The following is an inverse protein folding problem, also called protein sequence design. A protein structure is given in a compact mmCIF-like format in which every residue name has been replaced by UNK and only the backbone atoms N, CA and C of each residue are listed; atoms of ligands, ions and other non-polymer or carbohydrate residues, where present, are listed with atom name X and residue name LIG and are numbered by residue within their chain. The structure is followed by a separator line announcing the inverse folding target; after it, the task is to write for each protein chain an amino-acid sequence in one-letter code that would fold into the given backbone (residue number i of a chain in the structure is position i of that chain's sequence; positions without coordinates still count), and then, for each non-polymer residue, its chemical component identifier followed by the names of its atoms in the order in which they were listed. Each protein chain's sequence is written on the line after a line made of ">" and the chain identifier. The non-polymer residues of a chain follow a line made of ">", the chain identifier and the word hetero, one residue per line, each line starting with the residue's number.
data_IF_113307451487
#
_entry.id   IF_113307451487
#
_cell.length_a   1.000
_cell.length_b   1.000
_cell.length_c   1.000
_cell.angle_alpha   90.00
_cell.angle_beta   90.00
_cell.angle_gamma   90.00
#
_symmetry.space_group_name_H-M   'P 1'
#
loop_
_entity.id
_entity.type
_entity.pdbx_description
1 polymer ?
#
# COMPACT_ATOMS: atom_id res chain seq x y z
N UNK A 1 53.95 -13.15 40.73
CA UNK A 1 53.54 -14.04 39.56
C UNK A 1 52.09 -15.04 39.13
N UNK A 2 52.20 -13.78 38.27
CA UNK A 2 51.07 -13.95 37.53
C UNK A 2 50.06 -14.90 37.09
N UNK A 3 48.56 -14.60 37.78
CA UNK A 3 47.63 -15.19 37.18
C UNK A 3 47.00 -15.14 35.91
N UNK A 4 47.57 -15.98 34.84
CA UNK A 4 47.29 -15.63 33.36
C UNK A 4 45.94 -16.16 33.43
N UNK A 5 45.01 -15.23 33.72
CA UNK A 5 43.51 -15.79 33.04
C UNK A 5 43.70 -15.79 31.62
N UNK A 6 43.33 -17.13 31.15
CA UNK A 6 43.24 -17.48 29.71
C UNK A 6 42.21 -17.13 29.14
N UNK A 7 41.85 -15.96 28.12
CA UNK A 7 40.96 -15.79 27.74
C UNK A 7 40.26 -17.00 26.58
N UNK A 8 39.69 -17.63 26.77
CA UNK A 8 39.14 -18.58 25.30
C UNK A 8 38.95 -17.80 24.93
N UNK A 9 38.96 -17.53 23.51
CA UNK A 9 38.44 -17.06 22.61
C UNK A 9 37.15 -17.74 21.99
N UNK A 10 36.00 -17.55 22.24
CA UNK A 10 35.12 -18.32 21.73
C UNK A 10 34.47 -17.86 20.50
N UNK A 11 34.25 -19.00 19.46
CA UNK A 11 33.96 -18.47 18.36
C UNK A 11 32.94 -17.68 18.55
N UNK A 12 32.38 -16.70 17.33
CA UNK A 12 31.35 -15.97 17.44
C UNK A 12 30.09 -16.81 16.97
N UNK A 13 30.29 -18.08 16.10
CA UNK A 13 29.26 -18.64 16.00
C UNK A 13 28.43 -19.50 16.93
N UNK A 14 29.44 -19.91 17.92
CA UNK A 14 29.30 -20.26 19.17
C UNK A 14 28.03 -19.46 20.30
N UNK A 15 28.61 -18.26 20.67
CA UNK A 15 28.12 -17.33 21.00
C UNK A 15 26.66 -16.87 20.66
N UNK A 16 26.75 -16.77 19.32
CA UNK A 16 25.55 -16.23 18.49
C UNK A 16 24.24 -18.19 18.96
N UNK A 17 24.76 -18.86 18.74
CA UNK A 17 24.21 -19.85 18.78
C UNK A 17 23.67 -19.85 20.65
N UNK A 18 24.70 -19.70 21.53
CA UNK A 18 24.26 -19.22 22.82
C UNK A 18 22.56 -18.69 23.50
N UNK A 19 23.49 -17.45 22.80
CA UNK A 19 22.63 -16.39 22.84
C UNK A 19 21.40 -16.86 22.34
N UNK A 20 21.18 -17.39 20.89
CA UNK A 20 19.72 -17.46 20.35
C UNK A 20 18.87 -18.44 21.48
N UNK A 21 19.43 -19.51 21.77
CA UNK A 21 18.87 -20.34 23.01
C UNK A 21 18.26 -20.00 24.16
N UNK A 22 19.42 -19.03 24.82
CA UNK A 22 18.99 -18.27 26.15
C UNK A 22 18.15 -17.38 25.72
N UNK A 23 17.72 -16.54 24.25
CA UNK A 23 16.48 -16.10 24.29
C UNK A 23 15.14 -16.65 24.07
N UNK A 24 15.09 -17.94 23.57
CA UNK A 24 14.51 -19.07 23.35
C UNK A 24 14.02 -19.49 24.84
N UNK A 25 14.79 -19.31 25.30
CA UNK A 25 14.46 -20.14 26.97
C UNK A 25 13.64 -18.71 27.66
N UNK A 26 14.28 -17.92 27.67
CA UNK A 26 13.59 -16.98 28.21
C UNK A 26 11.75 -16.61 27.70
N UNK A 27 12.52 -16.89 26.30
CA UNK A 27 10.72 -16.82 25.87
C UNK A 27 9.42 -18.01 26.50
N UNK A 28 10.24 -19.10 26.42
CA UNK A 28 9.59 -19.82 27.02
C UNK A 28 8.49 -20.08 28.29
N UNK A 29 9.05 -19.57 29.29
CA UNK A 29 8.87 -19.31 30.38
C UNK A 29 7.68 -18.15 30.69
N UNK A 30 7.18 -17.54 29.69
CA UNK A 30 6.46 -16.21 29.88
C UNK A 30 5.10 -16.43 29.08
N UNK A 31 4.09 -16.52 29.78
CA UNK A 31 2.74 -16.92 29.15
C UNK A 31 1.83 -16.15 28.00
N UNK A 32 1.54 -17.28 27.39
CA UNK A 32 1.28 -16.95 25.82
C UNK A 32 0.74 -15.22 25.52
N UNK A 33 -0.63 -15.51 26.27
CA UNK A 33 -1.17 -13.75 26.72
C UNK A 33 -0.27 -12.92 26.42
N UNK A 34 0.93 -12.62 27.11
CA UNK A 34 1.57 -11.78 27.46
C UNK A 34 2.43 -11.31 26.32
N UNK A 35 3.62 -12.71 25.81
CA UNK A 35 3.64 -12.83 24.58
C UNK A 35 2.91 -11.86 23.04
N UNK A 36 1.80 -12.28 23.15
CA UNK A 36 0.87 -11.99 22.05
C UNK A 36 0.05 -10.26 22.28
N UNK A 37 0.22 -9.67 23.81
CA UNK A 37 0.30 -8.24 23.59
C UNK A 37 1.05 -7.89 23.45
N UNK A 38 2.46 -7.89 24.27
CA UNK A 38 3.77 -6.81 23.76
C UNK A 38 3.97 -7.31 22.42
N UNK A 39 3.54 -8.80 21.02
CA UNK A 39 3.70 -8.63 20.10
C UNK A 39 2.72 -7.72 19.45
N UNK A 40 1.38 -7.63 19.46
CA UNK A 40 0.68 -6.59 19.27
C UNK A 40 0.43 -4.96 19.24
N UNK A 41 1.30 -5.03 21.08
CA UNK A 41 1.71 -3.52 21.05
C UNK A 41 3.03 -2.76 20.09
N UNK A 42 3.95 -3.83 20.09
CA UNK A 42 5.16 -3.92 18.96
C UNK A 42 4.77 -3.36 17.17
N UNK A 43 3.41 -4.23 16.72
CA UNK A 43 2.62 -3.83 15.41
C UNK A 43 2.08 -2.58 15.57
N UNK A 44 1.45 -2.09 16.46
CA UNK A 44 0.75 -1.19 16.88
C UNK A 44 1.82 -0.04 16.62
N UNK A 45 2.78 0.01 17.31
CA UNK A 45 3.90 1.07 17.08
C UNK A 45 4.54 1.15 15.94
N UNK A 46 4.64 0.42 15.10
CA UNK A 46 4.98 0.22 13.80
C UNK A 46 3.96 1.15 12.69
N UNK A 47 2.60 0.52 13.26
CA UNK A 47 1.69 1.31 12.24
C UNK A 47 1.03 2.49 12.50
N UNK A 48 1.12 2.98 13.98
CA UNK A 48 1.11 4.53 13.96
C UNK A 48 1.78 5.06 14.18
N UNK A 49 3.19 5.29 13.92
CA UNK A 49 4.33 6.11 13.67
C UNK A 49 3.79 6.14 11.97
N UNK A 50 2.80 6.10 11.17
CA UNK A 50 2.56 6.44 9.66
C UNK A 50 1.54 7.47 9.23
N UNK A 51 1.51 8.82 9.53
CA UNK A 51 0.89 9.45 9.01
C UNK A 51 1.52 9.94 7.77
N UNK A 52 1.03 10.60 6.68
CA UNK A 52 0.74 10.53 5.36
C UNK A 52 2.19 10.03 5.08
N UNK A 53 2.60 9.33 3.94
CA UNK A 53 3.79 9.26 3.24
C UNK A 53 5.16 10.06 3.41
N UNK A 54 6.37 9.65 4.40
CA UNK A 54 7.17 10.57 4.20
C UNK A 54 8.52 8.95 3.77
N UNK A 55 9.29 9.45 2.76
CA UNK A 55 10.32 8.77 2.12
C UNK A 55 11.22 7.57 2.96
N UNK A 56 11.34 6.69 2.52
CA UNK A 56 12.51 5.95 3.21
C UNK A 56 13.29 6.45 3.86
N UNK A 57 13.66 6.02 5.35
CA UNK A 57 14.29 6.65 6.38
C UNK A 57 15.33 6.20 5.67
N UNK A 58 16.48 7.05 5.67
CA UNK A 58 18.19 6.34 5.62
C UNK A 58 18.36 5.56 6.46
N UNK A 59 19.18 4.14 6.25
CA UNK A 59 19.40 3.54 7.10
C UNK A 59 20.49 3.82 8.11
N UNK A 60 20.51 4.89 8.32
CA UNK A 60 21.26 5.76 9.21
C UNK A 60 20.53 6.53 10.42
N UNK A 61 19.32 7.02 9.80
CA UNK A 61 17.98 7.15 10.93
C UNK A 61 18.38 5.90 12.48
N UNK A 62 18.13 6.54 13.45
CA UNK A 62 18.02 5.83 14.84
C UNK A 62 16.51 5.37 14.91
N UNK A 63 15.72 5.84 14.63
CA UNK A 63 13.68 5.66 14.41
C UNK A 63 14.11 4.42 13.28
N UNK A 64 14.83 4.52 12.06
CA UNK A 64 14.77 3.44 11.01
C UNK A 64 15.16 1.87 11.30
N UNK A 65 15.90 2.37 12.73
CA UNK A 65 17.29 0.89 13.08
C UNK A 65 16.16 0.59 13.82
N UNK A 66 15.21 1.49 15.26
CA UNK A 66 14.84 0.94 16.00
C UNK A 66 13.58 0.54 15.12
N UNK A 67 12.68 1.01 14.16
CA UNK A 67 11.96 -0.12 13.48
C UNK A 67 11.84 -1.24 13.09
N UNK A 68 13.47 -1.54 12.95
CA UNK A 68 14.14 -3.13 12.21
C UNK A 68 14.05 -3.61 13.38
N UNK A 69 14.32 -3.26 14.37
CA UNK A 69 14.78 -4.06 15.67
C UNK A 69 13.53 -4.55 16.07
N UNK A 70 12.58 -3.60 16.55
CA UNK A 70 10.99 -3.76 16.55
C UNK A 70 9.90 -5.22 15.12
N UNK A 71 10.50 -4.76 14.80
CA UNK A 71 9.87 -5.76 13.23
C UNK A 71 10.74 -6.90 13.75
N UNK A 72 12.06 -7.24 13.57
CA UNK A 72 12.53 -8.71 14.21
C UNK A 72 12.21 -9.07 15.60
N UNK A 73 12.09 -8.26 16.68
CA UNK A 73 11.38 -8.66 17.75
C UNK A 73 9.87 -9.23 17.63
N UNK A 74 9.62 -8.86 17.13
CA UNK A 74 7.59 -8.97 16.77
C UNK A 74 7.82 -9.99 16.09
N UNK A 75 8.49 -10.48 14.79
CA UNK A 75 8.41 -12.04 13.99
C UNK A 75 9.70 -13.08 15.06
N UNK A 76 9.91 -12.96 16.02
CA UNK A 76 10.51 -13.76 16.98
C UNK A 76 9.52 -14.46 18.29
N UNK A 77 8.64 -13.18 18.48
CA UNK A 77 8.06 -13.58 19.31
C UNK A 77 6.65 -13.85 18.20
N UNK A 78 6.07 -13.47 17.21
CA UNK A 78 5.08 -14.22 16.84
C UNK A 78 5.38 -15.90 16.47
N UNK A 79 6.78 -15.94 15.81
CA UNK A 79 7.07 -17.29 15.49
C UNK A 79 6.44 -18.66 16.41
N UNK A 80 7.31 -17.74 17.74
CA UNK A 80 7.13 -18.54 19.01
C UNK A 80 6.01 -18.67 19.70
N UNK A 81 5.29 -17.78 19.91
CA UNK A 81 3.54 -17.86 19.46
C UNK A 81 2.71 -18.85 19.09
N UNK A 82 3.04 -19.20 17.50
CA UNK A 82 2.67 -19.59 16.21
C UNK A 82 2.95 -20.89 16.71
N UNK A 83 4.21 -21.58 16.94
CA UNK A 83 4.55 -23.27 17.31
C UNK A 83 4.17 -23.20 18.40
N UNK A 84 3.64 -22.38 19.35
CA UNK A 84 2.72 -22.85 20.67
C UNK A 84 1.91 -23.18 20.70
N UNK A 85 0.73 -22.17 20.03
CA UNK A 85 0.20 -22.71 19.17
C UNK A 85 -0.29 -23.88 18.95
N UNK A 86 -0.01 -24.26 17.70
CA UNK A 86 0.20 -25.28 17.13
C UNK A 86 0.54 -26.38 17.80
N UNK A 87 1.66 -26.46 18.85
CA UNK A 87 1.79 -27.75 19.58
C UNK A 87 1.19 -27.84 20.75
N UNK A 88 0.31 -26.98 21.09
CA UNK A 88 -0.78 -27.04 22.44
C UNK A 88 -2.29 -27.46 21.39
N UNK A 89 -2.78 -27.35 20.07
CA UNK A 89 -3.68 -27.50 19.61
C UNK A 89 -4.63 -26.85 19.59
N UNK A 90 -4.46 -25.40 20.23
CA UNK A 90 -5.60 -24.22 20.64
C UNK A 90 -6.77 -23.77 19.65
N UNK A 91 -6.12 -24.37 18.38
CA UNK A 91 -6.58 -24.13 17.31
C UNK A 91 -7.12 -25.18 16.84
N UNK A 92 -7.86 -26.53 16.48
CA UNK A 92 -7.69 -27.39 15.46
C UNK A 92 -8.49 -26.55 13.96
N UNK A 93 -8.03 -27.44 12.51
CA UNK A 93 -8.39 -27.54 11.58
C UNK A 93 -9.73 -27.65 11.30
N UNK A 94 -10.60 -28.05 12.05
CA UNK A 94 -12.11 -28.35 12.14
C UNK A 94 -12.77 -28.10 12.56
N UNK A 95 -12.59 -27.18 13.83
CA UNK A 95 -13.38 -26.47 14.53
C UNK A 95 -14.34 -25.41 14.09
N UNK A 96 -15.34 -25.32 14.31
CA UNK A 96 -16.75 -24.13 14.24
C UNK A 96 -16.09 -22.34 14.97
N UNK A 97 -16.49 -21.51 14.46
CA UNK A 97 -15.95 -20.34 15.82
C UNK A 97 -16.68 -20.77 16.87
N UNK A 98 -18.00 -21.55 17.58
CA UNK A 98 -18.45 -21.35 18.52
C UNK A 98 -17.68 -22.41 20.04
N UNK A 99 -16.41 -23.58 18.73
CA UNK A 99 -15.75 -24.30 19.71
C UNK A 99 -14.82 -23.54 20.19
N UNK A 100 -14.18 -22.75 19.67
CA UNK A 100 -13.19 -21.77 20.08
C UNK A 100 -13.43 -21.47 21.24
N UNK A 101 -12.70 -21.91 22.29
CA UNK A 101 -12.78 -20.99 23.67
C UNK A 101 -12.71 -19.34 23.24
N UNK A 102 -13.38 -18.25 23.96
CA UNK A 102 -12.81 -16.81 23.94
C UNK A 102 -11.69 -16.05 24.07
N UNK A 103 -11.11 -16.65 25.19
CA UNK A 103 -9.45 -16.33 25.24
C UNK A 103 -8.79 -16.73 24.27
N UNK A 104 -9.07 -17.70 23.40
CA UNK A 104 -7.94 -18.49 22.47
C UNK A 104 -8.31 -17.80 20.79
N UNK A 105 -9.46 -17.29 20.80
CA UNK A 105 -9.98 -16.57 19.50
C UNK A 105 -9.45 -15.44 18.90
N UNK A 106 -8.21 -15.03 20.29
CA UNK A 106 -7.41 -14.15 19.47
C UNK A 106 -5.78 -14.20 18.84
N UNK A 107 -5.78 -15.67 19.32
CA UNK A 107 -4.83 -16.43 18.43
C UNK A 107 -4.85 -16.27 16.92
N UNK A 108 -5.79 -16.42 16.59
CA UNK A 108 -6.51 -16.48 14.57
C UNK A 108 -5.43 -15.62 13.98
N UNK A 109 -5.29 -14.28 15.09
CA UNK A 109 -4.38 -12.91 14.11
C UNK A 109 -2.95 -13.31 13.90
N UNK A 110 -2.50 -14.81 14.89
CA UNK A 110 -0.84 -14.96 14.72
C UNK A 110 -0.33 -14.86 13.16
N UNK A 111 -0.67 -15.59 12.21
CA UNK A 111 -0.89 -15.39 10.88
C UNK A 111 -1.19 -14.16 10.05
N UNK A 112 -2.07 -13.22 10.53
CA UNK A 112 -1.92 -12.04 10.27
C UNK A 112 -0.94 -10.56 10.80
N UNK A 113 -0.50 -10.93 11.94
CA UNK A 113 0.52 -10.36 12.34
C UNK A 113 2.22 -10.30 11.63
N UNK A 114 2.49 -11.70 11.64
CA UNK A 114 3.42 -12.38 10.77
C UNK A 114 3.60 -12.01 9.42
N UNK A 115 2.17 -11.46 8.41
CA UNK A 115 2.21 -10.98 7.45
C UNK A 115 2.34 -9.62 7.31
N UNK A 116 1.81 -8.87 8.43
CA UNK A 116 1.92 -7.74 8.04
C UNK A 116 3.90 -7.07 8.49
N UNK A 117 4.43 -7.87 9.42
CA UNK A 117 5.78 -7.70 9.69
C UNK A 117 6.50 -8.28 8.98
N UNK A 118 5.92 -9.58 8.19
CA UNK A 118 7.09 -9.96 6.66
C UNK A 118 6.75 -8.80 5.73
N UNK A 119 5.45 -7.94 5.36
CA UNK A 119 5.63 -7.19 4.57
C UNK A 119 6.17 -5.59 5.24
N UNK A 120 7.16 -5.58 6.14
CA UNK A 120 7.35 -4.58 6.28
C UNK A 120 9.40 -4.50 6.64
N UNK A 121 9.64 -5.84 6.16
CA UNK A 121 11.12 -6.27 6.43
C UNK A 121 11.70 -5.63 5.11
N UNK A 122 12.85 -4.44 5.97
CA UNK A 122 13.60 -3.56 5.26
C UNK A 122 14.42 -4.51 4.16
N UNK A 123 15.65 -3.38 3.48
CA UNK A 123 16.20 -3.74 2.18
C UNK A 123 17.36 -3.83 3.06
N UNK A 124 18.20 -4.74 3.47
CA UNK A 124 19.37 -4.49 4.79
C UNK A 124 20.94 -4.96 3.36
N UNK A 125 21.75 -4.34 3.25
CA UNK A 125 22.63 -4.34 2.84
C UNK A 125 23.25 -2.93 1.65
N UNK A 126 24.30 -2.77 0.97
CA UNK A 126 24.42 -1.63 0.39
C UNK A 126 24.59 -1.57 -0.95
N UNK A 127 23.57 -2.44 -1.38
CA UNK A 127 23.34 -2.99 -2.78
C UNK A 127 22.13 -2.81 -2.39
N UNK A 128 21.12 -3.08 -1.75
CA UNK A 128 19.23 -3.32 -1.55
C UNK A 128 18.99 -4.83 -2.00
N UNK A 129 19.40 -5.86 -0.67
CA UNK A 129 19.20 -6.94 -1.26
C UNK A 129 17.41 -7.34 -1.72
N UNK A 130 17.38 -7.54 -2.98
CA UNK A 130 15.93 -7.39 -3.49
C UNK A 130 15.46 -8.43 -3.64
N UNK A 131 17.18 -9.52 -2.93
CA UNK A 131 16.15 -11.01 -2.39
C UNK A 131 15.70 -11.35 -1.49
N UNK A 132 16.07 -10.52 -0.58
CA UNK A 132 15.68 -10.39 0.67
C UNK A 132 14.21 -10.06 0.62
N UNK A 133 14.08 -8.97 0.06
CA UNK A 133 12.65 -8.41 -0.20
C UNK A 133 11.65 -9.10 -0.73
N UNK A 134 12.01 -10.04 -1.61
CA UNK A 134 11.10 -11.11 -2.70
C UNK A 134 10.72 -11.86 -1.42
N UNK A 135 11.32 -12.50 -0.70
CA UNK A 135 11.43 -13.46 0.19
C UNK A 135 10.47 -13.00 1.19
N UNK A 136 11.10 -11.58 1.81
CA UNK A 136 9.96 -11.19 2.76
C UNK A 136 8.14 -11.50 2.19
N UNK A 137 8.41 -10.70 1.06
CA UNK A 137 6.59 -10.30 0.19
C UNK A 137 6.26 -11.73 0.35
N UNK A 138 6.99 -13.21 -0.04
CA UNK A 138 6.51 -14.00 -0.46
C UNK A 138 5.88 -15.05 0.90
N UNK A 139 6.63 -14.57 1.96
CA UNK A 139 6.32 -14.91 3.56
C UNK A 139 5.00 -14.08 4.17
N UNK A 140 4.97 -12.69 3.59
CA UNK A 140 3.87 -12.09 4.18
C UNK A 140 2.65 -12.89 3.09
N UNK A 141 2.50 -12.83 2.20
CA UNK A 141 1.45 -14.00 1.14
C UNK A 141 1.12 -14.91 2.10
N UNK A 142 2.15 -15.92 2.07
CA UNK A 142 1.40 -17.02 2.26
C UNK A 142 0.83 -17.17 3.83
N UNK A 143 1.35 -16.24 4.59
CA UNK A 143 0.84 -15.90 6.16
C UNK A 143 -0.48 -15.45 5.75
N UNK A 144 -0.60 -14.18 5.21
CA UNK A 144 -2.02 -13.86 4.86
C UNK A 144 -2.86 -14.93 4.48
N UNK A 145 -2.54 -15.89 3.29
CA UNK A 145 -3.44 -16.96 3.03
C UNK A 145 -3.58 -17.89 4.14
N UNK A 146 -2.49 -18.16 4.86
CA UNK A 146 -2.96 -19.12 6.28
C UNK A 146 -4.18 -18.28 7.09
N UNK A 147 -3.75 -17.13 7.30
CA UNK A 147 -4.87 -16.23 8.28
C UNK A 147 -6.08 -16.41 7.32
N UNK A 148 -6.21 -16.01 6.08
CA UNK A 148 -7.67 -15.95 5.45
C UNK A 148 -8.42 -17.28 5.49
N UNK A 149 -7.56 -18.30 5.16
CA UNK A 149 -8.18 -20.31 5.16
C UNK A 149 -8.79 -19.93 6.29
N UNK A 150 -7.73 -19.89 7.72
CA UNK A 150 -8.20 -20.25 8.84
C UNK A 150 -9.43 -19.15 9.25
N UNK A 151 -9.82 -18.10 8.51
CA UNK A 151 -10.93 -17.13 8.84
C UNK A 151 -12.08 -17.50 8.14
N UNK A 152 -11.82 -18.57 6.45
CA UNK A 152 -13.01 -18.92 5.99
C UNK A 152 -13.38 -20.47 6.69
N UNK A 153 -12.64 -21.12 7.55
CA UNK A 153 -12.90 -22.25 7.81
C UNK A 153 -13.83 -22.37 9.27
N UNK A 154 -13.49 -21.15 10.04
CA UNK A 154 -13.94 -20.35 11.09
C UNK A 154 -15.10 -19.90 10.91
N UNK A 155 -15.76 -19.96 9.51
CA UNK A 155 -17.36 -19.04 9.21
C UNK A 155 -17.04 -18.06 9.28
N UNK A 156 -16.11 -16.65 9.88
CA UNK A 156 -15.60 -15.60 9.75
C UNK A 156 -15.51 -14.67 8.49
N UNK A 157 -15.20 -14.98 7.56
CA UNK A 157 -15.09 -14.75 6.24
C UNK A 157 -16.85 -14.94 5.56
N UNK A 158 -17.86 -14.02 5.19
CA UNK A 158 -18.64 -14.05 4.81
C UNK A 158 -18.94 -13.10 3.79
N UNK A 159 -20.31 -13.68 2.75
CA UNK A 159 -20.72 -12.50 1.77
C UNK A 159 -20.06 -11.93 0.84
N UNK A 160 -19.56 -10.68 0.84
CA UNK A 160 -18.84 -9.60 0.39
C UNK A 160 -17.50 -9.76 0.77
N UNK A 161 -16.93 -10.13 1.94
CA UNK A 161 -15.70 -10.08 2.34
C UNK A 161 -15.07 -11.65 1.72
N UNK A 162 -15.84 -12.73 1.42
CA UNK A 162 -15.42 -13.72 1.06
C UNK A 162 -15.46 -13.48 -0.57
N UNK A 163 -16.19 -13.07 -0.99
CA UNK A 163 -16.35 -12.74 -2.37
C UNK A 163 -14.72 -12.09 -3.01
N UNK A 164 -14.93 -10.66 -2.50
CA UNK A 164 -13.50 -10.06 -2.68
C UNK A 164 -12.07 -11.01 -2.77
N UNK A 165 -12.14 -11.81 -1.61
CA UNK A 165 -11.27 -12.72 -0.98
C UNK A 165 -10.81 -13.84 -2.15
N UNK A 166 -12.40 -14.48 -2.75
CA UNK A 166 -11.87 -15.15 -3.77
C UNK A 166 -11.79 -14.57 -5.26
N UNK A 167 -12.22 -13.75 -5.47
CA UNK A 167 -11.83 -12.84 -6.96
C UNK A 167 -10.16 -12.64 -6.69
N UNK A 168 -9.76 -11.82 -5.54
CA UNK A 168 -8.57 -11.17 -5.65
C UNK A 168 -7.45 -12.74 -6.06
N UNK A 169 -8.28 -13.85 -5.26
CA UNK A 169 -7.26 -14.94 -5.62
C UNK A 169 -7.34 -15.60 -7.40
N UNK A 170 -8.54 -14.94 -7.72
CA UNK A 170 -8.72 -16.04 -9.09
C UNK A 170 -8.20 -14.85 -9.86
N UNK A 171 -7.70 -14.11 -9.80
CA UNK A 171 -6.50 -13.32 -10.74
C UNK A 171 -4.90 -14.06 -11.18
N UNK A 172 -4.42 -14.20 -9.63
CA UNK A 172 -3.38 -15.45 -9.97
C UNK A 172 -3.58 -16.86 -10.95
N UNK A 173 -4.57 -17.50 -11.05
CA UNK A 173 -4.76 -18.57 -11.99
C UNK A 173 -5.03 -18.02 -13.67
N UNK A 174 -5.64 -16.87 -13.68
CA UNK A 174 -5.33 -16.46 -15.11
C UNK A 174 -3.88 -16.32 -15.58
N UNK A 175 -3.30 -15.88 -14.71
CA UNK A 175 -2.18 -15.62 -14.94
C UNK A 175 -0.72 -16.37 -14.96
N UNK A 176 -1.08 -17.57 -14.45
CA UNK A 176 -0.51 -18.88 -14.02
C UNK A 176 -0.37 -19.74 -14.85
N UNK A 177 -1.48 -19.49 -16.12
CA UNK A 177 -2.65 -20.54 -17.30
C UNK A 177 -1.37 -20.04 -18.56
N UNK A 178 0.04 -19.77 -18.63
CA UNK A 178 0.65 -19.29 -19.75
C UNK A 178 1.63 -20.34 -19.79
N UNK A 179 1.60 -21.73 -19.75
CA UNK A 179 2.68 -22.23 -20.21
C UNK A 179 1.50 -23.84 -21.31
N UNK A 180 2.23 -24.25 -22.52
CA UNK A 180 2.04 -25.29 -22.75
C UNK A 180 1.47 -25.65 -24.05
N UNK A 181 1.96 -24.96 -25.30
CA UNK A 181 1.67 -25.34 -26.13
C UNK A 181 2.66 -25.05 -27.39
N UNK A 182 4.33 -25.68 -27.78
CA UNK A 182 5.01 -25.07 -29.03
C UNK A 182 3.92 -23.84 -30.03
N UNK A 183 4.88 -23.00 -30.23
CA UNK A 183 4.88 -22.04 -31.66
C UNK A 183 5.45 -21.11 -31.65
N UNK A 184 6.57 -21.38 -31.58
CA UNK A 184 8.07 -21.12 -31.89
C UNK A 184 8.02 -19.71 -33.16
N UNK A 185 7.34 -19.35 -33.75
CA UNK A 185 6.46 -18.83 -35.09
C UNK A 185 5.91 -17.30 -35.08
N UNK A 186 5.28 -17.27 -33.55
CA UNK A 186 4.78 -16.22 -33.04
C UNK A 186 5.22 -14.89 -32.30
N UNK A 187 6.39 -15.72 -31.66
CA UNK A 187 7.30 -14.89 -30.66
C UNK A 187 7.96 -13.33 -31.99
N UNK A 188 7.51 -13.01 -33.30
CA UNK A 188 8.30 -12.05 -34.23
C UNK A 188 7.59 -11.24 -34.33
N UNK A 189 6.42 -11.02 -33.82
CA UNK A 189 5.86 -10.36 -34.65
C UNK A 189 4.50 -9.92 -33.97
N UNK A 190 4.46 -9.75 -32.58
CA UNK A 190 3.49 -8.78 -31.45
C UNK A 190 4.70 -8.03 -30.12
N UNK A 191 5.03 -7.33 -31.06
CA UNK A 191 5.31 -6.52 -29.62
C UNK A 191 4.16 -6.59 -28.55
N UNK A 192 4.34 -7.05 -27.09
CA UNK A 192 3.90 -7.05 -26.17
C UNK A 192 2.90 -5.41 -25.85
N UNK A 193 2.47 -4.47 -26.61
CA UNK A 193 1.32 -3.53 -26.04
C UNK A 193 0.62 -3.66 -25.26
N UNK A 194 0.57 -4.75 -24.51
CA UNK A 194 -0.15 -4.82 -22.92
C UNK A 194 0.33 -3.70 -22.34
N UNK A 195 0.20 -2.17 -22.70
CA UNK A 195 0.67 -1.15 -21.27
C UNK A 195 -0.46 -1.39 -20.11
N UNK A 196 0.42 -1.38 -19.30
CA UNK A 196 -0.28 -0.95 -18.09
C UNK A 196 -1.43 -0.84 -18.32
N UNK A 197 -2.52 -1.27 -18.93
CA UNK A 197 -4.02 -0.43 -19.15
C UNK A 197 -4.56 -0.75 -18.00
N UNK A 198 -4.56 -0.20 -17.08
CA UNK A 198 -5.64 -0.06 -15.89
C UNK A 198 -6.19 0.41 -16.33
N UNK A 199 -7.35 -0.21 -16.85
CA UNK A 199 -9.12 0.76 -17.58
C UNK A 199 -9.46 1.63 -16.48
N UNK A 200 -9.41 3.19 -16.48
CA UNK A 200 -10.18 3.95 -15.79
C UNK A 200 -11.12 3.62 -15.17
N UNK A 201 -11.96 2.42 -15.76
CA UNK A 201 -13.30 1.78 -14.95
C UNK A 201 -12.80 1.34 -13.96
N UNK A 202 -11.56 0.42 -13.75
CA UNK A 202 -11.14 -0.85 -12.68
C UNK A 202 -10.27 0.39 -11.82
N UNK A 203 -9.88 1.42 -11.96
CA UNK A 203 -9.45 2.15 -10.58
C UNK A 203 -10.42 3.03 -10.05
N UNK A 204 -11.83 3.18 -10.55
CA UNK A 204 -12.69 3.68 -10.06
C UNK A 204 -13.36 2.94 -8.54
N UNK A 205 -13.41 1.33 -9.33
CA UNK A 205 -13.75 0.08 -8.48
C UNK A 205 -13.19 0.18 -7.51
N UNK A 206 -11.72 -0.11 -7.39
CA UNK A 206 -10.79 -0.45 -6.56
C UNK A 206 -10.44 0.58 -5.79
N UNK A 207 -10.70 1.90 -6.04
CA UNK A 207 -11.13 2.98 -5.19
C UNK A 207 -12.06 2.96 -4.33
N UNK A 208 -13.46 2.52 -5.03
CA UNK A 208 -14.50 2.96 -4.26
C UNK A 208 -14.53 1.69 -3.24
N UNK A 209 -14.22 0.35 -3.27
CA UNK A 209 -13.94 -0.54 -2.37
C UNK A 209 -12.80 -0.29 -1.25
N UNK A 210 -12.11 0.11 -1.64
CA UNK A 210 -10.90 1.11 -0.79
C UNK A 210 -11.36 2.30 0.40
N UNK A 211 -12.14 2.39 0.32
CA UNK A 211 -13.11 3.61 1.03
C UNK A 211 -13.97 3.18 1.30
N UNK A 212 -14.63 2.20 1.11
CA UNK A 212 -15.78 1.29 1.66
C UNK A 212 -15.00 0.66 2.63
N UNK A 213 -13.84 -0.15 2.92
CA UNK A 213 -13.06 -0.71 3.78
C UNK A 213 -12.53 0.22 4.62
N UNK A 214 -12.25 1.10 4.47
CA UNK A 214 -12.03 2.48 5.23
C UNK A 214 -12.82 2.77 6.15
N UNK A 215 -14.45 3.25 5.46
CA UNK A 215 -14.99 3.69 6.37
C UNK A 215 -15.82 2.33 7.06
N UNK A 216 -15.33 0.86 6.81
CA UNK A 216 -16.06 -0.10 7.55
C UNK A 216 -15.01 -0.19 9.08
N UNK A 217 -13.03 0.25 8.73
CA UNK A 217 -12.35 0.01 9.50
C UNK A 217 -12.28 1.38 10.63
N UNK A 218 -12.96 2.05 10.39
CA UNK A 218 -13.14 3.62 10.85
C UNK A 218 -14.28 3.04 12.03
N UNK A 219 -15.42 2.68 11.73
CA UNK A 219 -16.31 2.51 12.73
C UNK A 219 -16.40 1.27 13.35
N UNK A 220 -15.69 0.35 13.01
CA UNK A 220 -15.35 -0.85 13.84
C UNK A 220 -14.24 -0.42 14.99
N UNK A 221 -12.67 0.35 14.89
CA UNK A 221 -12.17 1.02 15.56
C UNK A 221 -13.07 1.63 16.74
N UNK A 222 -14.15 2.49 16.66
CA UNK A 222 -14.98 3.00 17.38
C UNK A 222 -15.94 2.22 17.78
N UNK A 223 -16.66 1.33 17.44
CA UNK A 223 -16.78 0.04 18.07
C UNK A 223 -16.07 -0.63 19.26
N UNK A 224 -14.64 -1.11 19.07
CA UNK A 224 -13.73 -1.16 19.71
C UNK A 224 -13.53 -0.81 20.90
N UNK A 225 -12.99 0.66 20.78
CA UNK A 225 -13.17 1.42 21.90
C UNK A 225 -14.28 1.46 22.78
N UNK A 226 -15.82 1.71 22.34
CA UNK A 226 -17.16 1.03 23.37
C UNK A 226 -16.87 -0.01 24.40
N UNK A 227 -16.17 -1.53 23.49
CA UNK A 227 -16.35 -2.15 23.75
C UNK A 227 -15.10 -2.57 25.63
N UNK A 228 -14.36 -1.91 24.63
CA UNK A 228 -12.95 -1.64 25.72
C UNK A 228 -13.24 -1.19 27.12
N UNK A 229 -14.31 -0.22 26.96
CA UNK A 229 -14.38 0.63 28.06
C UNK A 229 -15.60 -0.02 28.66
N UNK A 230 -16.62 -1.06 28.08
CA UNK A 230 -17.54 -1.56 28.44
C UNK A 230 -17.16 -2.96 29.74
N UNK A 231 -15.96 -3.56 28.77
CA UNK A 231 -15.08 -4.56 29.45
C UNK A 231 -14.16 -4.22 30.70
N UNK A 232 -14.42 -2.82 30.98
CA UNK A 232 -12.99 -2.42 31.91
C UNK A 232 -14.70 -1.47 33.14
N UNK A 233 -15.65 -1.79 32.72
CA UNK A 233 -16.20 -1.69 33.54
C UNK A 233 -17.11 -2.44 34.62
N UNK A 234 -17.33 -3.63 33.55
CA UNK A 234 -17.84 -4.74 33.98
C UNK A 234 -16.97 -5.20 34.58
N UNK A 235 -15.57 -5.20 34.55
CA UNK A 235 -14.47 -5.95 35.33
C UNK A 235 -14.35 -5.13 36.54
N UNK A 236 -14.65 -3.88 36.22
CA UNK A 236 -14.67 -2.82 38.06
C UNK A 236 -15.81 -3.39 39.26
N UNK A 237 -16.86 -3.64 38.23
CA UNK A 237 -18.59 -3.66 38.78
C UNK A 237 -18.06 -5.67 39.70
N UNK A 238 -17.71 -6.35 38.80
CA UNK A 238 -17.45 -7.54 39.63
C UNK A 238 -16.59 -7.91 40.28
N UNK A 239 -15.25 -6.86 40.51
CA UNK A 239 -14.31 -6.43 41.39
C UNK A 239 -14.76 -5.81 42.62
N UNK A 240 -16.10 -4.98 42.57
CA UNK A 240 -16.55 -4.40 43.51
C UNK A 240 -17.33 -5.32 44.60
N UNK A 241 -18.51 -6.38 43.51
CA UNK A 241 -19.51 -7.15 43.67
C UNK A 241 -18.42 -8.27 44.76
N UNK A 242 -17.23 -8.54 44.46
CA UNK A 242 -16.85 -9.85 44.85
C UNK A 242 -15.58 -9.12 46.53
N UNK A 243 -15.42 -7.96 46.55
CA UNK A 243 -15.00 -7.17 47.78
C UNK A 243 -15.25 -7.85 48.85
N UNK A 244 -16.67 -8.43 49.47
CA UNK A 244 -16.79 -9.11 49.92
C UNK A 244 -16.57 -10.37 50.35
N UNK A 245 -16.40 -11.15 49.53
CA UNK A 245 -16.00 -12.83 49.95
C UNK A 245 -14.49 -13.32 49.65
N UNK A 246 -13.40 -12.68 51.29
CA UNK A 246 -12.42 -13.75 51.34
C UNK A 246 -12.19 -15.31 50.91
N UNK A 247 -12.31 -15.52 49.58
CA UNK A 247 -12.49 -17.07 49.54
C UNK A 247 -12.19 -16.88 47.81
N UNK A 248 -10.67 -17.40 47.48
CA UNK A 248 -9.81 -17.88 46.91
C UNK A 248 -10.59 -19.01 45.53
N UNK A 249 -12.01 -18.52 44.99
CA UNK A 249 -12.59 -18.58 43.75
C UNK A 249 -12.41 -18.33 42.76
N UNK A 250 -12.07 -16.94 42.66
CA UNK A 250 -12.59 -15.45 41.74
C UNK A 250 -11.64 -16.50 40.34
N UNK A 251 -12.13 -17.40 39.35
CA UNK A 251 -11.25 -17.91 38.34
C UNK A 251 -12.56 -17.70 37.10
N UNK A 252 -13.72 -17.57 37.05
CA UNK A 252 -14.26 -17.23 36.34
C UNK A 252 -14.93 -16.07 36.06
N UNK A 253 -14.71 -15.75 34.46
CA UNK A 253 -15.03 -14.39 33.88
C UNK A 253 -16.86 -14.34 34.03
N UNK A 254 -17.14 -12.69 34.23
CA UNK A 254 -18.58 -13.27 34.11
C UNK A 254 -19.23 -13.53 32.50
N UNK A 255 -20.15 -13.90 32.42
CA UNK A 255 -20.92 -14.18 31.20
C UNK A 255 -20.95 -12.89 30.37
N UNK A 256 -20.89 -11.85 30.92
CA UNK A 256 -21.17 -10.70 30.36
C UNK A 256 -19.70 -9.98 29.68
N UNK A 257 -18.72 -10.71 30.80
CA UNK A 257 -17.52 -10.33 30.40
C UNK A 257 -16.80 -11.22 29.11
N UNK A 258 -17.29 -12.30 29.57
CA UNK A 258 -16.91 -13.44 28.09
C UNK A 258 -17.26 -12.75 26.85
N UNK A 259 -19.09 -12.54 27.10
CA UNK A 259 -19.91 -11.95 25.63
C UNK A 259 -18.81 -10.89 24.94
N UNK A 260 -18.21 -9.92 25.68
CA UNK A 260 -17.68 -8.72 25.37
C UNK A 260 -16.55 -8.88 24.55
N UNK A 261 -15.79 -9.86 25.30
CA UNK A 261 -14.42 -10.35 24.81
C UNK A 261 -14.36 -11.40 23.49
N UNK A 262 -15.42 -11.96 23.88
CA UNK A 262 -15.31 -12.50 22.34
C UNK A 262 -16.09 -11.82 21.00
N UNK A 263 -16.69 -10.45 21.40
CA UNK A 263 -17.25 -9.66 20.49
C UNK A 263 -15.99 -9.13 19.76
N UNK A 264 -15.62 -8.64 21.00
CA UNK A 264 -14.12 -7.95 20.52
C UNK A 264 -12.84 -8.81 20.11
N UNK A 265 -12.53 -9.71 19.85
CA UNK A 265 -11.96 -10.98 19.30
C UNK A 265 -12.35 -10.71 18.27
N UNK A 266 -14.09 -10.80 17.85
CA UNK A 266 -14.21 -11.59 16.32
C UNK A 266 -14.10 -9.85 15.60
N UNK A 267 -14.43 -8.92 16.56
CA UNK A 267 -14.57 -7.61 15.77
C UNK A 267 -12.39 -7.57 15.38
N UNK A 268 -11.82 -7.30 15.68
CA UNK A 268 -10.31 -7.32 15.50
C UNK A 268 -9.91 -8.63 14.48
N UNK A 269 -10.46 -9.68 14.47
CA UNK A 269 -10.50 -10.43 13.32
C UNK A 269 -11.13 -9.98 12.27
N UNK A 270 -12.46 -9.46 12.44
CA UNK A 270 -13.03 -9.05 10.73
C UNK A 270 -12.37 -7.46 10.40
N UNK A 271 -11.32 -6.54 11.46
CA UNK A 271 -10.59 -6.16 10.98
C UNK A 271 -9.20 -6.37 10.49
N UNK A 272 -8.92 -7.84 10.57
CA UNK A 272 -7.50 -7.93 10.06
C UNK A 272 -7.95 -8.24 8.76
N UNK A 273 -8.76 -8.86 8.46
CA UNK A 273 -9.52 -9.26 7.26
C UNK A 273 -9.68 -8.25 5.95
N UNK A 274 -10.32 -7.42 6.40
CA UNK A 274 -10.49 -5.98 5.58
C UNK A 274 -9.06 -5.13 5.25
N UNK A 275 -7.79 -5.40 6.42
CA UNK A 275 -6.33 -5.14 6.49
C UNK A 275 -5.40 -5.98 4.86
N UNK A 276 -5.70 -7.17 5.07
CA UNK A 276 -5.42 -8.01 4.26
C UNK A 276 -5.93 -8.14 2.69
N UNK A 277 -7.35 -7.57 2.81
CA UNK A 277 -7.58 -7.30 1.36
C UNK A 277 -6.79 -6.19 0.62
N UNK A 278 -6.51 -5.03 1.62
CA UNK A 278 -6.00 -3.92 1.10
C UNK A 278 -5.03 -4.26 0.92
N UNK A 279 -3.44 -4.81 1.33
CA UNK A 279 -1.98 -5.37 1.39
C UNK A 279 -2.10 -6.53 0.36
N UNK A 280 -2.86 -7.17 0.37
CA UNK A 280 -2.74 -8.23 -0.50
C UNK A 280 -2.47 -7.65 -1.94
N UNK A 281 -3.22 -6.54 -2.42
CA UNK A 281 -2.95 -6.44 -3.67
C UNK A 281 -1.78 -5.78 -4.36
N UNK A 282 -1.48 -4.76 -3.14
CA UNK A 282 0.07 -4.09 -3.29
C UNK A 282 0.92 -5.24 -2.78
N UNK A 283 1.22 -5.84 -2.54
CA UNK A 283 2.23 -6.94 -2.49
C UNK A 283 2.25 -7.74 -3.46
N UNK A 284 0.74 -7.89 -4.02
CA UNK A 284 1.12 -8.78 -5.15
C UNK A 284 1.73 -7.53 -6.16
N UNK A 285 1.08 -6.82 -6.61
CA UNK A 285 2.09 -5.68 -7.45
C UNK A 285 3.30 -5.47 -7.24
N UNK A 286 4.10 -5.73 -5.82
CA UNK A 286 5.09 -5.21 -5.83
C UNK A 286 6.14 -6.41 -6.29
N UNK A 287 5.17 -7.92 -5.85
CA UNK A 287 5.57 -9.14 -5.97
C UNK A 287 6.15 -9.27 -7.98
N UNK A 288 5.58 -8.81 -8.54
CA UNK A 288 4.90 -8.47 -10.03
C UNK A 288 6.35 -7.44 -10.40
N UNK A 289 6.37 -7.15 -9.76
CA UNK A 289 7.16 -5.30 -10.23
C UNK A 289 8.40 -5.89 -9.99
N UNK A 290 9.10 -6.40 -9.25
CA UNK A 290 10.59 -7.35 -8.34
C UNK A 290 10.76 -8.19 -9.37
N UNK A 291 9.83 -9.37 -9.58
CA UNK A 291 10.21 -10.12 -10.70
C UNK A 291 10.42 -9.29 -12.14
N UNK A 292 9.90 -8.92 -12.75
CA UNK A 292 10.11 -7.84 -14.12
C UNK A 292 11.83 -7.05 -13.79
N UNK A 293 12.22 -6.76 -12.59
CA UNK A 293 12.71 -5.83 -12.02
C UNK A 293 14.75 -7.32 -12.04
N UNK A 294 14.29 -8.43 -11.55
CA UNK A 294 15.10 -9.48 -12.14
C UNK A 294 15.58 -10.21 -13.28
N UNK A 295 14.16 -9.92 -13.94
CA UNK A 295 14.68 -10.83 -15.83
C UNK A 295 15.31 -9.56 -16.26
N UNK A 296 14.81 -8.21 -16.05
CA UNK A 296 15.61 -7.22 -16.95
C UNK A 296 16.63 -7.11 -16.42
N UNK A 297 17.27 -7.20 -14.99
CA UNK A 297 18.73 -6.82 -14.76
C UNK A 297 19.69 -7.91 -15.06
N UNK A 298 18.96 -9.34 -14.92
CA UNK A 298 19.44 -10.72 -14.97
C UNK A 298 20.18 -10.38 -17.10
N UNK A 299 19.15 -9.98 -17.62
CA UNK A 299 19.00 -9.71 -19.04
C UNK A 299 21.20 -8.62 -19.53
N UNK A 300 20.25 -7.79 -18.32
CA UNK A 300 21.79 -6.80 -18.61
C UNK A 300 23.15 -7.03 -18.09
N UNK A 301 23.09 -8.35 -16.64
CA UNK A 301 24.39 -8.96 -16.69
C UNK A 301 25.02 -9.67 -17.21
N UNK A 302 24.06 -10.47 -18.41
CA UNK A 302 24.14 -11.23 -19.49
C UNK A 302 24.77 -10.58 -20.57
N UNK A 303 24.69 -9.78 -21.01
CA UNK A 303 25.15 -8.80 -22.10
C UNK A 303 26.63 -8.29 -21.37
N UNK A 304 26.49 -7.81 -20.22
CA UNK A 304 28.19 -7.79 -19.74
C UNK A 304 28.88 -8.76 -19.56
N UNK A 305 28.75 -9.81 -19.52
CA UNK A 305 29.51 -11.31 -19.63
C UNK A 305 29.92 -11.75 -20.97
N UNK A 306 28.72 -11.38 -22.31
CA UNK A 306 29.31 -11.52 -23.32
C UNK A 306 29.49 -10.61 -24.53
N UNK A 307 30.21 -9.89 -23.78
CA UNK A 307 30.93 -8.38 -24.32
C UNK A 307 32.10 -8.26 -23.89
N UNK A 308 32.86 -9.21 -23.70
CA UNK A 308 34.30 -9.25 -23.50
C UNK A 308 35.71 -9.48 -24.69
N UNK A 309 34.88 -8.34 -25.87
CA UNK A 309 35.41 -9.10 -27.09
C UNK A 309 35.16 -8.00 -28.21
N UNK A 310 36.11 -6.84 -28.12
CA UNK A 310 36.22 -5.59 -28.90
C UNK A 310 35.13 -4.85 -29.02
N UNK A 311 34.84 -3.55 -28.34
CA UNK A 311 34.93 -2.21 -29.05
C UNK A 311 34.94 -1.10 -27.64
N UNK A 312 36.00 -0.68 -27.99
CA UNK A 312 36.70 0.82 -27.29
C UNK A 312 35.05 1.76 -28.74
N UNK A 313 33.52 1.68 -28.05
CA UNK A 313 32.86 2.33 -28.37
C UNK A 313 31.81 3.20 -27.28
N UNK A 314 32.71 4.88 -27.51
CA UNK A 314 31.88 5.35 -26.34
C UNK A 314 30.20 5.38 -26.49
N UNK A 315 30.07 5.40 -24.94
CA UNK A 315 28.55 5.85 -24.82
C UNK A 315 27.63 6.59 -25.75
N UNK A 316 26.52 6.06 -26.00
CA UNK A 316 26.10 6.95 -26.73
C UNK A 316 25.75 8.40 -26.09
N UNK A 317 26.40 9.44 -26.03
CA UNK A 317 26.50 10.69 -26.28
C UNK A 317 25.02 11.37 -26.64
N UNK A 318 23.98 11.26 -25.69
CA UNK A 318 22.35 12.05 -25.97
C UNK A 318 23.19 13.75 -26.25
N UNK A 319 23.30 13.90 -27.53
CA UNK A 319 23.63 15.46 -28.14
C UNK A 319 22.00 15.77 -28.13
N UNK A 320 21.78 16.41 -27.27
CA UNK A 320 20.34 17.47 -27.46
C UNK A 320 21.10 18.81 -28.36
N UNK A 321 20.28 18.61 -29.38
CA UNK A 321 20.48 20.40 -30.51
C UNK A 321 19.62 21.23 -30.17
N UNK A 322 20.37 22.00 -29.40
CA UNK A 322 19.70 23.61 -29.19
C UNK A 322 19.66 24.61 -30.33
N UNK A 323 18.53 24.66 -31.15
CA UNK A 323 18.49 25.15 -32.72
C UNK A 323 18.77 26.33 -32.26
N UNK A 324 19.58 26.95 -31.72
CA UNK A 324 19.60 28.70 -31.27
C UNK A 324 20.97 29.56 -32.09
N UNK A 325 20.95 29.30 -33.13
CA UNK A 325 22.11 30.46 -34.08
C UNK A 325 22.48 30.11 -35.37
N UNK A 326 22.09 31.07 -36.01
CA UNK A 326 22.39 30.96 -37.72
C UNK A 326 23.58 30.79 -37.75
N UNK A 327 23.69 29.86 -37.98
CA UNK A 327 24.95 29.00 -38.28
C UNK A 327 25.41 27.37 -38.02
N UNK A 328 24.51 27.06 -37.13
CA UNK A 328 24.52 25.42 -36.78
C UNK A 328 25.48 25.22 -35.97
N UNK A 329 26.64 26.02 -35.58
CA UNK A 329 27.89 25.72 -35.01
C UNK A 329 27.61 25.23 -33.20
N UNK A 330 27.46 23.96 -32.79
CA UNK A 330 27.70 23.32 -31.50
C UNK A 330 28.63 23.90 -31.00
N UNK A 331 28.13 24.85 -29.96
CA UNK A 331 29.07 25.10 -28.50
C UNK A 331 28.05 24.44 -27.02
N UNK A 332 28.26 23.57 -26.77
CA UNK A 332 28.36 23.13 -25.62
C UNK A 332 29.37 23.63 -23.95
N UNK A 333 28.56 24.70 -23.76
CA UNK A 333 29.59 25.07 -22.51
C UNK A 333 29.47 24.14 -21.21
N UNK A 334 30.56 24.00 -20.62
CA UNK A 334 30.53 23.23 -20.08
C UNK A 334 29.68 23.44 -18.47
N UNK A 335 29.58 25.11 -18.56
CA UNK A 335 28.52 25.78 -17.56
C UNK A 335 27.13 24.76 -17.36
N UNK A 336 26.90 25.01 -18.77
CA UNK A 336 25.08 24.98 -19.35
C UNK A 336 25.46 23.38 -18.74
N UNK A 337 25.76 22.12 -19.01
CA UNK A 337 26.21 20.92 -18.44
C UNK A 337 26.39 20.87 -17.42
N UNK A 338 26.65 21.30 -16.57
CA UNK A 338 27.11 21.76 -15.19
C UNK A 338 25.53 21.96 -14.34
N UNK A 339 25.15 22.84 -14.83
CA UNK A 339 23.80 23.21 -14.22
C UNK A 339 22.55 22.62 -14.43
N UNK A 340 22.45 21.75 -15.65
CA UNK A 340 21.34 20.26 -16.01
C UNK A 340 21.53 19.22 -15.32
N UNK A 341 22.86 19.11 -14.30
CA UNK A 341 22.93 17.88 -13.85
C UNK A 341 22.45 18.52 -12.19
N UNK A 342 21.79 17.15 -11.02
CA UNK A 342 21.27 17.80 -9.99
C UNK A 342 20.36 18.65 -9.98
N UNK A 343 19.09 18.96 -10.52
CA UNK A 343 17.96 19.19 -10.81
C UNK A 343 16.81 18.60 -10.51
N UNK A 344 15.96 18.62 -9.36
CA UNK A 344 15.00 17.85 -8.98
C UNK A 344 14.43 17.43 -10.27
N UNK A 345 13.84 16.60 -10.02
CA UNK A 345 13.11 15.40 -10.82
C UNK A 345 11.49 15.95 -11.22
N UNK A 346 11.21 17.05 -10.56
CA UNK A 346 10.22 17.79 -10.49
C UNK A 346 9.64 19.19 -11.31
N UNK A 347 8.49 20.11 -11.21
CA UNK A 347 8.98 21.38 -11.83
C UNK A 347 8.85 22.22 -10.65
N UNK A 348 9.97 22.91 -10.53
CA UNK A 348 10.11 23.77 -9.06
C UNK A 348 9.29 25.30 -9.63
N UNK A 349 8.27 25.18 -8.65
CA UNK A 349 7.39 26.70 -9.04
C UNK A 349 8.16 28.08 -9.79
N UNK A 350 7.74 28.70 -10.71
CA UNK A 350 8.41 30.04 -11.39
C UNK A 350 8.03 30.84 -10.46
N UNK A 351 7.12 30.73 -9.82
CA UNK A 351 6.54 32.72 -9.07
C UNK A 351 6.77 31.84 -7.54
N UNK A 352 6.82 33.26 -7.06
CA UNK A 352 7.16 33.28 -5.67
C UNK A 352 5.43 32.98 -4.53
N UNK A 353 5.74 32.57 -3.86
CA UNK A 353 3.90 32.45 -2.75
C UNK A 353 3.50 33.66 -2.96
N UNK A 354 3.73 34.88 -2.71
CA UNK A 354 3.12 35.92 -3.11
C UNK A 354 2.40 36.63 -3.90
N UNK A 355 3.43 36.02 -5.58
CA UNK A 355 3.11 36.56 -6.78
C UNK A 355 1.80 35.44 -7.05
N UNK A 356 1.73 33.99 -6.36
CA UNK A 356 0.86 33.20 -6.56
C UNK A 356 -0.74 33.68 -6.07
N UNK A 357 -0.54 33.68 -4.69
CA UNK A 357 -1.12 34.33 -4.11
C UNK A 357 -2.11 35.53 -4.18
N UNK A 358 -1.49 36.67 -5.13
CA UNK A 358 -1.67 37.91 -5.75
C UNK A 358 -2.62 37.40 -7.27
N UNK A 359 -2.16 36.22 -8.04
CA UNK A 359 -2.65 35.97 -9.37
C UNK A 359 -4.46 34.87 -9.05
N UNK A 360 -4.03 34.67 -7.82
CA UNK A 360 -5.19 33.57 -7.27
C UNK A 360 -6.49 34.99 -7.11
N UNK A 361 -6.13 35.86 -6.02
CA UNK A 361 -6.85 36.83 -5.57
C UNK A 361 -7.78 37.86 -6.75
N UNK A 362 -6.42 38.06 -7.79
CA UNK A 362 -7.08 38.36 -9.05
C UNK A 362 -7.62 37.33 -9.95
N UNK A 363 -7.48 36.63 -10.53
CA UNK A 363 -8.64 35.16 -10.41
C UNK A 363 -9.86 35.22 -10.19
N UNK A 364 -9.66 34.98 -8.31
CA UNK A 364 -10.70 35.12 -7.54
C UNK A 364 -12.03 36.31 -7.93
N UNK A 365 -10.76 38.14 -7.99
CA UNK A 365 -11.99 39.16 -8.37
C UNK A 365 -12.47 39.06 -9.65
N UNK A 366 -11.45 38.35 -10.75
CA UNK A 366 -12.16 38.70 -12.22
C UNK A 366 -13.19 37.24 -12.20
N UNK A 367 -13.31 36.40 -11.16
CA UNK A 367 -14.67 35.48 -11.53
C UNK A 367 -15.95 35.67 -10.86
N UNK A 368 -15.41 36.46 -9.95
CA UNK A 368 -16.31 37.56 -9.57
C UNK A 368 -17.42 38.63 -9.74
N UNK A 369 -16.71 39.16 -10.76
CA UNK A 369 -16.58 40.35 -11.66
C UNK A 369 -17.68 40.15 -12.46
N UNK A 370 -17.22 38.67 -13.11
CA UNK A 370 -17.66 37.59 -13.98
C UNK A 370 -19.07 37.07 -13.90
N UNK A 371 -19.43 36.87 -12.44
CA UNK A 371 -20.67 36.37 -12.11
C UNK A 371 -20.98 37.25 -11.72
N UNK A 372 -21.22 38.39 -11.31
CA UNK A 372 -21.97 39.54 -11.15
C UNK A 372 -22.13 40.27 -12.28
N UNK A 373 -21.25 40.20 -13.57
CA UNK A 373 -21.69 40.68 -14.92
C UNK A 373 -22.55 39.70 -15.67
N UNK A 374 -22.60 38.88 -15.31
CA UNK A 374 -23.60 37.93 -15.96
C UNK A 374 -24.81 37.52 -15.40
N UNK A 375 -24.72 37.93 -13.58
CA UNK A 375 -26.10 38.15 -12.83
C UNK A 375 -27.10 39.40 -13.59
N UNK A 376 -25.91 40.69 -13.72
CA UNK A 376 -26.36 42.26 -14.51
C UNK A 376 -26.86 42.05 -15.68
N UNK A 377 -25.93 41.58 -16.70
CA UNK A 377 -26.15 41.62 -18.30
C UNK A 377 -27.84 39.93 -18.74
N UNK A 378 -28.43 40.55 -19.32
CA UNK A 378 -29.23 39.33 -19.61
C UNK A 378 -29.12 39.08 -20.99
N UNK A 379 -27.55 39.98 -22.14
CA UNK A 379 -26.73 39.96 -22.82
C UNK A 379 -25.50 39.27 -23.08
N UNK A 380 -25.01 38.20 -22.74
CA UNK A 380 -24.29 37.52 -23.02
C UNK A 380 -24.73 35.80 -24.26
N UNK A 381 -24.41 35.96 -25.04
CA UNK A 381 -24.93 34.92 -26.68
C UNK A 381 -24.98 34.07 -25.75
N UNK A 382 -26.41 33.26 -25.20
CA UNK A 382 -26.51 31.96 -24.63
C UNK A 382 -26.90 30.99 -25.89
N UNK A 383 -26.54 29.70 -25.33
CA UNK A 383 -26.62 28.47 -26.61
C UNK A 383 -28.65 28.16 -26.10
N UNK A 384 -29.08 27.69 -27.65
CA UNK A 384 -30.15 27.50 -27.24
C UNK A 384 -30.81 26.40 -26.33
N UNK A 385 -29.80 25.25 -25.83
CA UNK A 385 -30.12 24.45 -24.65
C UNK A 385 -30.11 25.35 -23.22
N UNK A 386 -29.45 26.47 -23.25
CA UNK A 386 -29.78 27.42 -22.16
C UNK A 386 -30.75 28.26 -21.82
N UNK A 387 -30.86 28.35 -23.19
CA UNK A 387 -32.62 29.04 -23.27
C UNK A 387 -34.04 28.21 -22.52
N UNK A 388 -33.65 27.22 -22.88
CA UNK A 388 -34.65 25.77 -22.86
C UNK A 388 -34.80 25.58 -21.37
N UNK A 389 -33.39 25.43 -20.70
CA UNK A 389 -33.55 25.07 -19.21
C UNK A 389 -33.65 26.88 -18.33
N UNK A 390 -33.92 27.88 -19.29
CA UNK A 390 -34.15 29.39 -18.19
C UNK A 390 -35.62 29.32 -18.90
N UNK A 391 -36.30 28.78 -19.51
CA UNK A 391 -37.94 28.60 -20.14
C UNK A 391 -38.04 30.19 -20.63
N UNK A 392 -36.68 30.32 -21.73
CA UNK A 392 -37.01 31.92 -22.32
C UNK A 392 -36.82 31.40 -23.73
N UNK A 393 -37.57 30.71 -24.09
CA UNK A 393 -37.61 29.66 -25.69
C UNK A 393 -38.72 30.46 -26.43
N UNK A 394 -39.96 31.36 -25.83
CA UNK A 394 -40.43 32.20 -26.72
C UNK A 394 -39.85 33.49 -27.15
N UNK A 395 -38.89 34.35 -26.83
CA UNK A 395 -38.38 35.14 -27.34
C UNK A 395 -37.94 35.45 -28.81
N UNK A 396 -38.35 35.20 -29.63
CA UNK A 396 -37.91 35.09 -31.22
C UNK A 396 -36.55 35.64 -31.37
N UNK A 397 -36.10 36.73 -31.10
CA UNK A 397 -34.99 37.69 -31.07
C UNK A 397 -33.59 36.08 -30.19
N UNK A 398 -34.08 36.19 -29.27
CA UNK A 398 -32.95 35.39 -28.66
C UNK A 398 -32.72 33.91 -28.87
N UNK A 399 -33.88 33.49 -29.47
CA UNK A 399 -33.64 32.04 -30.04
C UNK A 399 -32.83 32.34 -32.01
N UNK A 400 -33.32 32.90 -32.46
CA UNK A 400 -32.36 33.30 -33.92
C UNK A 400 -30.68 33.68 -33.29
N UNK A 401 -30.82 34.17 -32.36
CA UNK A 401 -28.77 34.67 -31.78
C UNK A 401 -28.10 33.17 -31.57
N UNK A 402 -28.91 32.46 -30.44
CA UNK A 402 -28.54 31.24 -30.24
C UNK A 402 -27.97 30.16 -31.35
N UNK A 403 -29.34 30.22 -32.52
CA UNK A 403 -29.02 29.50 -33.63
C UNK A 403 -28.20 29.73 -34.13
N UNK A 404 -27.25 31.00 -34.65
CA UNK A 404 -26.45 31.39 -35.32
C UNK A 404 -25.17 30.95 -34.28
N UNK A 405 -24.95 30.72 -33.05
CA UNK A 405 -23.78 30.98 -32.48
C UNK A 405 -23.67 29.28 -32.04
N UNK A 406 -24.90 28.65 -31.90
CA UNK A 406 -24.67 26.66 -32.27
C UNK A 406 -24.05 26.67 -33.64
N UNK A 407 -24.45 27.21 -34.49
CA UNK A 407 -23.88 26.59 -36.03
C UNK A 407 -22.52 27.34 -36.15
N UNK A 408 -22.08 27.85 -35.78
CA UNK A 408 -20.74 28.99 -35.77
C UNK A 408 -19.62 28.28 -34.65
N UNK A 409 -20.29 27.70 -33.73
CA UNK A 409 -19.83 26.70 -32.87
C UNK A 409 -19.26 25.33 -33.96
N UNK A 410 -20.89 24.61 -34.45
CA UNK A 410 -20.14 23.38 -35.25
C UNK A 410 -19.25 24.02 -36.07
N UNK A 411 -19.23 24.87 -36.41
CA UNK A 411 -18.60 25.16 -37.80
C UNK A 411 -17.31 25.41 -37.12
N UNK A 412 -16.83 25.55 -35.74
CA UNK A 412 -15.59 25.78 -35.55
C UNK A 412 -15.15 24.05 -34.98
N UNK A 413 -16.29 23.33 -34.47
CA UNK A 413 -15.40 21.88 -34.23
C UNK A 413 -15.08 21.29 -35.37
N UNK A 414 -15.72 21.46 -36.53
CA UNK A 414 -15.71 20.94 -37.93
C UNK A 414 -14.04 21.60 -38.16
N UNK A 415 -13.65 22.93 -38.23
CA UNK A 415 -12.35 23.00 -38.23
C UNK A 415 -11.55 23.09 -37.40
N UNK A 416 -11.96 22.70 -36.29
CA UNK A 416 -10.85 21.86 -35.17
C UNK A 416 -11.02 20.22 -34.89
N UNK A 417 -10.75 19.44 -35.82
CA UNK A 417 -10.87 17.83 -35.45
C UNK A 417 -10.22 17.32 -34.19
N UNK A 418 -10.89 16.66 -33.36
CA UNK A 418 -9.91 16.60 -32.05
C UNK A 418 -8.86 15.34 -32.52
N UNK A 419 -7.47 16.09 -32.27
CA UNK A 419 -6.24 15.34 -32.34
C UNK A 419 -5.29 15.92 -33.60
N UNK A 420 -6.18 17.25 -33.61
CA UNK A 420 -5.68 18.08 -34.93
C UNK A 420 -3.26 18.19 -34.25
N UNK A 421 -3.07 18.24 -32.91
CA UNK A 421 -2.41 18.75 -32.78
C UNK A 421 -1.63 17.57 -32.13
N UNK A 422 -1.64 16.01 -32.61
CA UNK A 422 -0.48 15.21 -32.28
C UNK A 422 -0.46 14.18 -33.46
N UNK A 423 -0.44 14.95 -34.83
CA UNK A 423 -0.11 14.52 -35.94
C UNK A 423 1.07 13.71 -36.43
N UNK A 424 2.22 14.85 -35.76
CA UNK A 424 3.87 14.61 -35.72
C UNK A 424 4.33 13.40 -36.17
N UNK A 425 3.43 12.37 -35.17
CA UNK A 425 4.13 11.12 -34.94
C UNK A 425 3.93 10.08 -35.69
N UNK A 426 3.47 10.31 -37.23
CA UNK A 426 2.81 9.65 -37.96
C UNK A 426 3.96 9.78 -39.24
N UNK A 427 4.81 10.29 -39.65
CA UNK A 427 4.71 9.76 -40.64
C UNK A 427 5.90 8.94 -41.33
N UNK A 428 5.84 7.77 -41.97
CA UNK A 428 6.44 6.55 -42.27
C UNK A 428 7.77 7.12 -43.27
#
# INVERSE_FOLDING_TARGET
>A
MDAKLAALSLDPKYIASTASVHVQDSLLERPLCTLFQEGQALVERLTHEGGPSNPSPSPLDASARAGNDDIRQGLTLFNEISRRVHSLGLLSSNEELDDVATADLKYVLVDFYLGILHSQVPLEGEKGDMGKRQIGIGKALTSFETYMQRCEQLGLLKGEDQQAWAGARAEEEEEGSADGHDDDQRRRAVLPTKGIGVSSGNMNVQRTQKIERFRKLKTARERLRVLNHLLVKVKDSTKEAGAGEQGKNREEPSGEEEELERERSKLWIKMGVWKVLDEWTMLKQEQEILAMMRTQGGERRKEEKGTQGSSARGGVQVTHIDKTGPGGQLRIRQEDLRARVFQPGYTLPTVSLEEFAAQELAAAQERKAKEERRAGNLSEPRRYAQLEEEGKEDDARLVEEAAYQDRTWDDWKDAHPRGSGNKLGKRF
#
